data_IF_059698004181
#
_entry.id   IF_059698004181
#
_cell.length_a   1.000
_cell.length_b   1.000
_cell.length_c   1.000
_cell.angle_alpha   90.00
_cell.angle_beta   90.00
_cell.angle_gamma   90.00
#
_symmetry.space_group_name_H-M   'P 1'
#
loop_
_entity.id
_entity.type
_entity.pdbx_description
1 polymer ?
#
# COMPACT_ATOMS: atom_id res chain seq x y z
N UNK A 1 -3.68 8.34 -21.71
CA UNK A 1 -4.98 7.48 -20.68
C UNK A 1 -4.11 8.05 -19.21
N UNK A 2 -4.79 9.12 -18.42
CA UNK A 2 -3.89 9.16 -17.43
C UNK A 2 -4.23 9.61 -16.12
N UNK A 3 -4.41 8.80 -14.97
CA UNK A 3 -4.93 8.93 -14.00
C UNK A 3 -4.31 9.70 -12.21
N UNK A 4 -5.02 10.68 -12.03
CA UNK A 4 -4.26 10.97 -10.80
C UNK A 4 -4.54 10.25 -9.34
N UNK A 5 -3.50 10.33 -8.55
CA UNK A 5 -4.07 9.40 -7.37
C UNK A 5 -3.43 9.66 -5.82
N UNK A 6 -4.34 10.24 -5.05
CA UNK A 6 -3.90 10.25 -3.90
C UNK A 6 -4.90 9.33 -3.12
N UNK A 7 -4.12 8.36 -3.02
CA UNK A 7 -4.55 7.01 -1.81
C UNK A 7 -3.93 5.97 -2.19
N UNK A 8 -4.81 4.98 -2.08
CA UNK A 8 -4.83 3.37 -2.24
C UNK A 8 -5.95 3.11 -3.61
N UNK A 9 -5.03 2.23 -4.29
CA UNK A 9 -5.91 1.68 -5.38
C UNK A 9 -5.37 0.57 -5.67
N UNK A 10 -6.04 -0.38 -6.51
CA UNK A 10 -5.90 -1.35 -6.92
C UNK A 10 -6.53 -1.31 -8.84
N UNK A 11 -5.63 -1.29 -9.78
CA UNK A 11 -5.98 -1.65 -10.89
C UNK A 11 -5.57 -3.05 -11.56
N UNK A 12 -6.38 -2.98 -13.37
CA UNK A 12 -6.11 -4.18 -14.32
C UNK A 12 -6.28 -3.47 -15.22
N UNK A 13 -5.48 -3.09 -15.85
CA UNK A 13 -5.13 -2.26 -17.13
C UNK A 13 -4.92 -3.33 -18.77
N UNK A 14 -6.68 -3.17 -19.33
CA UNK A 14 -6.46 -4.26 -20.39
C UNK A 14 -5.58 -3.93 -21.02
N UNK A 15 -4.23 -4.86 -22.01
CA UNK A 15 -3.27 -5.20 -22.65
C UNK A 15 -3.26 -4.65 -24.02
N UNK A 16 -2.65 -3.16 -24.03
CA UNK A 16 -2.54 -2.31 -25.20
C UNK A 16 -1.39 -1.91 -25.82
N UNK A 17 -0.67 -2.31 -26.20
CA UNK A 17 0.69 -1.71 -26.55
C UNK A 17 1.34 -0.09 -27.15
N UNK A 18 -0.30 -0.20 -27.50
CA UNK A 18 -0.14 1.11 -28.55
C UNK A 18 -0.35 2.24 -28.16
N UNK A 19 -0.99 2.02 -26.35
CA UNK A 19 -1.80 3.20 -25.94
C UNK A 19 -1.22 2.85 -23.99
N UNK A 20 -0.21 3.76 -23.41
CA UNK A 20 -0.17 3.46 -22.26
C UNK A 20 -1.11 4.61 -21.38
N UNK A 21 -1.24 3.43 -20.29
CA UNK A 21 -2.16 4.46 -18.91
C UNK A 21 -0.77 4.61 -18.49
N UNK A 22 -1.02 5.82 -17.43
CA UNK A 22 -0.45 6.78 -16.94
C UNK A 22 -1.58 6.74 -15.56
N UNK A 23 -0.35 6.69 -14.43
CA UNK A 23 -0.90 7.03 -13.15
C UNK A 23 0.68 8.11 -12.04
N UNK A 24 -0.34 9.16 -11.82
CA UNK A 24 0.62 9.80 -11.59
C UNK A 24 -0.02 10.42 -9.90
N UNK A 25 1.14 10.74 -8.85
CA UNK A 25 0.72 10.64 -7.81
C UNK A 25 1.93 12.42 -7.52
N UNK A 26 1.90 12.51 -6.56
CA UNK A 26 2.89 13.96 -5.81
C UNK A 26 4.66 13.37 -5.96
N UNK A 27 4.74 11.92 -5.75
CA UNK A 27 6.04 11.77 -5.70
C UNK A 27 6.51 10.74 -7.40
N UNK A 28 5.63 10.31 -8.29
CA UNK A 28 6.17 9.09 -9.32
C UNK A 28 4.87 9.48 -10.39
N UNK A 29 5.35 8.80 -11.12
CA UNK A 29 4.73 8.74 -12.44
C UNK A 29 4.87 6.86 -12.67
N UNK A 30 3.50 6.25 -12.84
CA UNK A 30 3.76 5.31 -13.18
C UNK A 30 2.88 4.96 -14.51
N UNK A 31 3.86 4.09 -15.55
CA UNK A 31 3.54 3.87 -17.07
C UNK A 31 3.36 2.17 -17.11
N UNK A 32 2.10 2.21 -17.72
CA UNK A 32 1.39 0.36 -18.08
C UNK A 32 1.23 0.46 -19.21
N UNK A 33 1.17 -0.71 -20.10
CA UNK A 33 0.68 -1.16 -21.42
C UNK A 33 -0.41 -2.20 -21.08
N UNK A 34 -0.75 -2.83 -20.16
CA UNK A 34 -1.72 -4.08 -19.78
C UNK A 34 -0.51 -4.74 -18.80
N UNK A 35 -1.38 -4.30 -17.19
CA UNK A 35 -1.02 -4.86 -16.32
C UNK A 35 -1.83 -4.76 -15.01
N UNK A 36 -1.52 -5.79 -13.81
CA UNK A 36 -2.30 -5.64 -12.69
C UNK A 36 -1.54 -5.23 -11.66
N UNK A 37 -1.89 -4.31 -11.04
CA UNK A 37 -0.74 -3.40 -10.13
C UNK A 37 -1.82 -3.00 -8.67
N UNK A 38 -0.86 -2.72 -7.64
CA UNK A 38 -1.64 -1.89 -6.77
C UNK A 38 -0.80 -0.68 -6.46
N UNK A 39 -1.08 0.48 -6.23
CA UNK A 39 -0.50 1.72 -5.57
C UNK A 39 -1.34 2.11 -4.23
N UNK A 40 -0.02 2.34 -3.43
CA UNK A 40 -0.36 3.45 -2.46
C UNK A 40 0.21 4.41 -2.41
N UNK A 41 -0.28 5.69 -2.56
CA UNK A 41 0.12 6.84 -2.45
C UNK A 41 -0.50 7.93 -1.28
N UNK A 42 -0.70 8.12 -0.26
CA UNK A 42 -1.24 9.00 0.42
C UNK A 42 -0.20 10.42 0.57
N UNK A 43 -0.62 11.49 0.78
CA UNK A 43 -0.47 12.73 0.65
C UNK A 43 0.67 13.02 1.87
N UNK A 44 -0.07 12.31 3.03
CA UNK A 44 0.26 11.99 4.43
C UNK A 44 1.64 10.84 4.50
N UNK A 45 2.04 10.35 3.84
CA UNK A 45 2.94 9.45 4.10
C UNK A 45 4.21 9.55 3.26
N UNK A 46 5.37 9.29 4.20
CA UNK A 46 6.42 9.81 3.70
C UNK A 46 7.10 9.03 2.52
N UNK A 47 6.68 7.70 2.27
CA UNK A 47 7.02 7.05 1.18
C UNK A 47 5.70 6.54 0.28
N UNK A 48 5.67 6.45 -1.32
CA UNK A 48 4.88 5.86 -1.66
C UNK A 48 5.22 4.44 -2.63
N UNK A 49 4.24 3.32 -2.77
CA UNK A 49 4.52 2.39 -3.35
C UNK A 49 3.90 1.58 -4.37
N UNK A 50 4.50 1.16 -5.23
CA UNK A 50 4.08 0.22 -6.68
C UNK A 50 4.15 -0.90 -6.04
N UNK A 51 3.09 -1.93 -6.33
CA UNK A 51 3.48 -3.66 -5.87
C UNK A 51 2.57 -3.94 -7.23
N UNK A 52 3.53 -4.68 -8.28
CA UNK A 52 3.20 -5.74 -9.30
C UNK A 52 2.51 -6.71 -9.15
N UNK A 53 1.67 -7.19 -9.86
CA UNK A 53 1.04 -8.51 -9.71
C UNK A 53 0.97 -8.78 -10.96
N UNK A 54 0.64 -8.77 -11.76
CA UNK A 54 1.12 -9.42 -13.70
C UNK A 54 1.31 -8.17 -14.64
N UNK A 55 2.08 -8.48 -15.58
CA UNK A 55 2.86 -7.76 -16.52
C UNK A 55 4.03 -6.75 -16.28
N UNK A 56 4.07 -5.51 -16.42
CA UNK A 56 5.32 -4.73 -16.18
C UNK A 56 5.19 -3.38 -16.18
N UNK A 57 5.50 -2.88 -15.02
CA UNK A 57 5.26 -1.27 -14.47
C UNK A 57 6.71 -0.62 -14.83
N UNK A 58 6.57 0.41 -15.73
CA UNK A 58 7.62 1.41 -15.32
C UNK A 58 7.51 2.51 -14.73
N UNK A 59 8.60 3.05 -13.35
CA UNK A 59 7.98 3.89 -12.41
C UNK A 59 8.91 4.81 -12.33
N UNK A 60 8.46 6.22 -12.85
CA UNK A 60 9.39 7.48 -12.55
C UNK A 60 9.46 8.16 -11.67
N UNK A 61 10.39 8.74 -10.61
CA UNK A 61 10.29 9.44 -10.05
C UNK A 61 10.28 11.13 -10.12
N UNK A 62 9.89 12.23 -9.55
CA UNK A 62 10.43 13.42 -9.80
C UNK A 62 11.71 14.06 -10.26
N UNK A 63 12.34 13.15 -9.74
CA UNK A 63 13.82 13.83 -10.60
C UNK A 63 13.88 12.78 -12.29
N UNK A 64 12.87 12.20 -12.49
CA UNK A 64 13.22 11.69 -14.00
C UNK A 64 13.92 10.34 -13.76
N UNK A 65 14.39 10.14 -12.64
CA UNK A 65 15.01 8.80 -12.48
C UNK A 65 13.27 8.02 -13.02
N UNK A 66 14.17 6.69 -13.31
CA UNK A 66 13.52 5.26 -13.74
C UNK A 66 13.54 4.43 -13.44
N UNK A 67 12.84 3.19 -12.97
CA UNK A 67 13.13 2.11 -13.05
C UNK A 67 11.86 0.56 -13.61
N UNK A 68 12.18 -0.22 -13.74
CA UNK A 68 11.16 -1.24 -14.04
C UNK A 68 11.30 -2.42 -13.03
N UNK A 69 9.79 -2.50 -12.51
CA UNK A 69 9.52 -4.09 -11.40
C UNK A 69 9.39 -4.80 -12.25
N UNK A 70 9.67 -6.18 -12.23
CA UNK A 70 8.52 -7.53 -12.70
C UNK A 70 7.92 -7.95 -11.16
N UNK A 71 6.68 -9.12 -11.91
CA UNK A 71 5.71 -9.77 -10.84
C UNK A 71 6.40 -9.56 -9.56
N UNK A 72 5.50 -9.77 -8.73
CA UNK A 72 6.32 -9.90 -7.08
C UNK A 72 6.95 -9.24 -6.57
N UNK A 73 7.42 -7.95 -7.33
CA UNK A 73 8.15 -6.50 -6.90
C UNK A 73 7.56 -5.76 -6.19
N UNK A 74 7.78 -4.98 -5.29
CA UNK A 74 7.14 -3.38 -4.37
C UNK A 74 8.73 -2.49 -4.81
N UNK A 75 8.10 -1.42 -5.49
CA UNK A 75 8.84 -0.19 -5.65
C UNK A 75 8.64 0.66 -4.41
N UNK A 76 9.20 1.02 -4.11
CA UNK A 76 8.89 2.42 -3.15
C UNK A 76 9.95 3.21 -3.04
N UNK A 77 8.93 4.41 -3.28
CA UNK A 77 9.66 5.95 -3.82
C UNK A 77 9.60 6.74 -2.14
N UNK A 78 10.61 6.66 -1.97
CA UNK A 78 10.64 8.04 -0.70
C UNK A 78 11.65 8.82 -0.99
N UNK A 79 10.80 10.56 -1.13
CA UNK A 79 11.39 11.47 -1.56
C UNK A 79 12.03 11.74 -3.00
N UNK A 80 13.06 11.37 -3.20
CA UNK A 80 13.87 10.96 -4.41
C UNK A 80 14.40 9.83 -4.99
N UNK A 81 14.46 8.91 -3.53
CA UNK A 81 14.84 7.70 -3.75
C UNK A 81 14.23 6.67 -4.01
N UNK A 82 14.58 5.51 -5.06
CA UNK A 82 13.58 4.44 -5.58
C UNK A 82 14.47 3.03 -4.81
N UNK A 83 13.46 2.45 -4.64
CA UNK A 83 14.14 0.93 -3.77
C UNK A 83 12.94 -0.23 -4.33
N UNK A 84 13.54 -1.17 -4.73
CA UNK A 84 12.92 -2.27 -5.17
C UNK A 84 13.11 -3.43 -4.01
N UNK A 85 12.16 -4.47 -4.22
CA UNK A 85 12.39 -5.48 -3.01
C UNK A 85 11.01 -6.16 -3.41
N UNK A 86 11.22 -7.92 -3.60
CA UNK A 86 10.64 -8.72 -3.53
C UNK A 86 9.60 -9.38 -2.46
N UNK A 87 8.23 -9.09 -2.82
CA UNK A 87 7.10 -8.89 -1.84
C UNK A 87 6.03 -10.73 -1.96
N UNK A 88 5.87 -10.69 -0.96
CA UNK A 88 4.19 -11.44 -1.38
C UNK A 88 3.19 -10.46 -1.72
N UNK A 89 2.46 -9.99 -3.03
CA UNK A 89 1.88 -9.44 -3.19
C UNK A 89 0.75 -9.32 -2.34
N UNK A 90 0.28 -10.69 -2.05
CA UNK A 90 -1.08 -10.54 -1.32
C UNK A 90 -1.31 -9.19 -0.04
N UNK A 91 0.12 -9.20 0.53
CA UNK A 91 0.38 -8.46 1.98
C UNK A 91 0.14 -6.47 1.58
N UNK A 92 0.18 -6.57 -0.09
CA UNK A 92 -0.38 -5.24 -0.55
C UNK A 92 -1.95 -4.75 -0.99
N UNK A 93 -2.14 -5.87 -1.64
CA UNK A 93 -3.76 -6.03 -2.08
C UNK A 93 -5.39 -6.45 -1.44
N UNK A 94 -4.51 -7.76 -0.46
CA UNK A 94 -5.34 -8.07 0.21
C UNK A 94 -6.72 -7.55 1.24
N UNK A 95 -6.84 -5.81 0.85
CA UNK A 95 -7.81 -5.41 1.33
C UNK A 95 -9.02 -5.00 -0.27
N UNK A 96 -8.62 -5.88 -1.47
CA UNK A 96 -9.53 -5.46 -2.31
C UNK A 96 -10.35 -7.41 -2.17
N UNK A 97 -10.44 -7.71 -1.01
CA UNK A 97 -10.96 -9.35 -0.80
C UNK A 97 -11.58 -8.69 0.43
N UNK A 98 -11.53 -7.62 1.13
CA UNK A 98 -12.23 -7.14 2.23
C UNK A 98 -11.29 -7.45 3.82
N UNK A 99 -9.69 -7.77 3.50
CA UNK A 99 -8.78 -8.46 4.50
C UNK A 99 -8.15 -7.38 4.30
N UNK A 100 -7.83 -6.81 5.78
CA UNK A 100 -6.24 -5.88 5.87
C UNK A 100 -5.55 -6.72 6.56
N UNK A 101 -4.50 -6.71 6.11
CA UNK A 101 -3.45 -7.94 6.63
C UNK A 101 -1.92 -6.82 6.45
N UNK A 102 -1.67 -7.62 8.21
CA UNK A 102 -0.03 -6.47 8.59
C UNK A 102 0.73 -7.72 8.94
N UNK A 103 2.13 -7.40 7.95
CA UNK A 103 3.43 -8.14 8.39
C UNK A 103 4.26 -7.76 8.98
N UNK A 104 4.60 -7.38 10.79
CA UNK A 104 5.61 -7.12 10.86
C UNK A 104 5.46 -5.35 10.81
N UNK A 105 4.38 -4.32 10.57
CA UNK A 105 4.47 -2.98 10.34
C UNK A 105 3.99 -2.29 11.67
N UNK A 106 4.45 -1.49 12.11
CA UNK A 106 4.54 -0.44 13.29
C UNK A 106 3.35 -0.49 13.42
N UNK A 107 2.35 -0.85 14.93
CA UNK A 107 1.35 -0.31 15.59
C UNK A 107 0.61 1.09 15.01
N UNK A 108 1.57 2.41 14.94
CA UNK A 108 1.26 3.31 14.41
C UNK A 108 0.79 3.52 12.42
N UNK A 109 1.25 2.51 11.89
CA UNK A 109 0.66 2.09 10.60
C UNK A 109 -0.12 1.78 10.38
N UNK A 110 0.04 0.34 11.38
CA UNK A 110 -1.49 -0.77 11.31
C UNK A 110 -2.61 0.91 11.91
N UNK A 111 -2.86 1.23 13.09
CA UNK A 111 -4.00 2.34 12.97
C UNK A 111 -3.94 3.24 12.31
N UNK A 112 -3.16 4.15 11.55
CA UNK A 112 -3.67 5.09 10.68
C UNK A 112 -4.19 4.23 8.90
N UNK A 113 -3.80 2.68 8.77
CA UNK A 113 -4.34 1.99 7.52
C UNK A 113 -5.73 1.93 8.24
N UNK A 114 -6.18 1.47 9.78
CA UNK A 114 -7.91 1.55 10.28
C UNK A 114 -7.93 2.67 10.17
N UNK A 115 -7.78 3.95 10.94
CA UNK A 115 -8.30 5.34 10.58
C UNK A 115 -9.12 5.05 9.00
N UNK A 116 -8.31 5.32 8.28
CA UNK A 116 -8.95 5.73 6.65
C UNK A 116 -9.59 4.60 6.45
N UNK A 117 -9.56 3.58 6.56
CA UNK A 117 -10.76 2.56 6.41
C UNK A 117 -11.79 2.36 7.11
N UNK A 118 -11.96 2.82 8.38
CA UNK A 118 -13.24 2.48 8.89
C UNK A 118 -13.73 3.78 9.01
N UNK A 119 -12.69 4.85 8.72
CA UNK A 119 -13.07 6.92 8.73
C UNK A 119 -13.14 6.73 10.78
N UNK A 120 -12.34 6.15 11.58
CA UNK A 120 -12.08 6.64 12.80
C UNK A 120 -11.11 7.09 13.32
N UNK A 121 -11.02 7.88 14.56
CA UNK A 121 -9.41 8.44 14.88
C UNK A 121 -9.07 7.42 15.88
N UNK A 122 -7.38 7.33 15.97
CA UNK A 122 -6.84 6.50 16.98
C UNK A 122 -5.73 7.36 17.33
N UNK A 123 -5.58 7.77 19.14
CA UNK A 123 -4.70 8.16 19.72
C UNK A 123 -3.80 7.19 19.91
N UNK A 124 -2.64 7.05 19.66
CA UNK A 124 -1.28 6.63 19.93
C UNK A 124 -0.16 7.22 20.83
N UNK A 125 0.08 6.73 21.64
CA UNK A 125 1.39 7.34 22.37
C UNK A 125 2.43 6.92 21.51
N UNK A 126 3.67 7.96 21.09
CA UNK A 126 4.47 7.58 20.27
C UNK A 126 5.33 6.71 20.81
N UNK A 127 5.35 6.32 22.19
CA UNK A 127 6.43 5.06 22.67
C UNK A 127 5.79 3.99 22.60
N UNK A 128 4.53 3.61 21.79
CA UNK A 128 3.93 2.09 21.51
C UNK A 128 3.57 2.37 20.72
N UNK A 129 3.65 3.31 19.47
CA UNK A 129 3.46 3.30 17.93
C UNK A 129 4.39 2.89 17.19
N UNK A 130 5.58 2.63 17.68
CA UNK A 130 6.80 1.92 17.15
C UNK A 130 6.70 0.21 16.58
N UNK A 131 6.20 -0.30 18.15
CA UNK A 131 5.96 -1.64 18.20
C UNK A 131 5.60 -2.67 16.95
N UNK A 132 6.11 -3.37 16.64
CA UNK A 132 5.91 -3.98 15.65
C UNK A 132 4.34 -4.84 15.86
N UNK A 133 3.62 -4.88 14.75
CA UNK A 133 2.63 -5.91 14.67
C UNK A 133 2.35 -6.80 14.02
N UNK A 134 1.85 -7.36 13.73
CA UNK A 134 1.41 -8.46 12.55
C UNK A 134 0.25 -9.29 12.55
N UNK A 135 -0.85 -9.43 11.96
CA UNK A 135 -1.96 -10.04 12.11
C UNK A 135 -3.31 -9.51 10.57
N UNK A 136 -4.41 -10.41 10.95
CA UNK A 136 -5.27 -9.82 9.70
C UNK A 136 -6.57 -9.23 10.50
N UNK A 137 -7.36 -8.47 9.23
CA UNK A 137 -8.54 -7.79 10.07
C UNK A 137 -9.42 -8.05 9.04
N UNK A 138 -10.53 -9.53 9.06
CA UNK A 138 -11.56 -9.46 7.82
C UNK A 138 -12.33 -8.30 7.91
N UNK A 139 -13.31 -7.97 6.98
CA UNK A 139 -14.26 -6.57 6.98
C UNK A 139 -15.46 -7.24 7.67
N UNK A 140 -15.18 -6.74 8.69
CA UNK A 140 -16.60 -7.19 9.41
C UNK A 140 -17.48 -6.03 10.18
N UNK A 141 -18.42 -5.75 9.97
CA UNK A 141 -19.81 -4.50 9.83
C UNK A 141 -19.24 -4.37 11.38
N UNK A 142 -19.01 -5.60 12.53
CA UNK A 142 -18.47 -5.09 14.02
C UNK A 142 -17.40 -5.97 14.32
N UNK A 143 -16.55 -4.79 13.78
CA UNK A 143 -14.59 -4.88 13.98
C UNK A 143 -14.47 -5.07 15.29
N UNK A 144 -13.87 -6.55 15.33
CA UNK A 144 -13.10 -6.69 16.37
C UNK A 144 -11.99 -7.10 15.66
N UNK A 145 -10.72 -6.09 15.92
CA UNK A 145 -9.58 -6.27 15.79
C UNK A 145 -8.29 -7.24 16.31
N UNK A 146 -7.74 -8.06 16.23
CA UNK A 146 -6.81 -9.30 17.03
C UNK A 146 -5.64 -8.29 16.02
N UNK A 147 -4.70 -7.85 16.78
CA UNK A 147 -3.26 -7.61 16.56
C UNK A 147 -2.48 -8.64 17.25
N UNK A 148 -1.25 -9.35 17.19
CA UNK A 148 0.00 -9.93 17.65
C UNK A 148 0.62 -9.03 17.66
N UNK A 149 1.71 -8.94 18.28
CA UNK A 149 2.86 -8.52 19.00
C UNK A 149 3.52 -9.78 19.06
N UNK A 150 5.22 -9.54 19.53
CA UNK A 150 5.72 -10.77 19.59
C UNK A 150 5.44 -10.67 21.25
N UNK A 151 5.06 -9.82 22.28
CA UNK A 151 4.73 -9.46 23.44
C UNK A 151 3.50 -9.77 24.11
N UNK A 152 2.39 -9.22 23.22
CA UNK A 152 0.94 -9.06 23.59
C UNK A 152 0.40 -9.07 22.67
N UNK A 153 -1.03 -9.11 22.62
CA UNK A 153 -2.41 -9.52 21.89
C UNK A 153 -2.97 -7.86 22.19
N UNK A 154 -3.41 -7.48 21.24
CA UNK A 154 -4.46 -6.32 21.25
C UNK A 154 -5.62 -6.93 20.78
N UNK A 155 -6.69 -6.37 21.49
CA UNK A 155 -8.22 -6.44 20.65
C UNK A 155 -9.15 -4.98 20.17
N UNK A 156 -9.01 -4.54 19.25
CA UNK A 156 -9.46 -3.55 19.35
C UNK A 156 -10.91 -3.76 18.32
N UNK A 157 -12.13 -3.14 19.69
CA UNK A 157 -13.61 -3.19 18.97
C UNK A 157 -14.07 -1.75 18.60
N UNK A 158 -14.77 -1.71 17.80
CA UNK A 158 -15.26 -0.23 17.37
C UNK A 158 -16.35 -0.36 18.52
N UNK A 159 -16.75 0.44 19.14
CA UNK A 159 -18.06 0.81 19.88
C UNK A 159 -19.14 1.24 18.78
#
# INVERSE_FOLDING_TARGET
RVLYVNGEIYIEVAKHPQWPFYVKTNQMEVQVLGTSFGITAYDDEIFQTVVLKEGSVFVKNNQGNGQTIQPNQCLMVEKEEMTVKDVDVYDYISWIDGVLQFHEKSLQKVLNSLSRYYRVRFDCPMEIGQIKCSGNCKRLRDATIVLQTRVFSFVIKKR
#
